data_IF_401077176397
#
_entry.id   IF_401077176397
#
_cell.length_a   1.000
_cell.length_b   1.000
_cell.length_c   1.000
_cell.angle_alpha   90.00
_cell.angle_beta   90.00
_cell.angle_gamma   90.00
#
_symmetry.space_group_name_H-M   'P 1'
#
loop_
_entity.id
_entity.type
_entity.pdbx_description
1 polymer ?
#
# COMPACT_ATOMS: atom_id res chain seq x y z
N UNK A 1 -13.73 3.16 1.09
CA UNK A 1 -13.21 1.84 -0.01
C UNK A 1 -11.87 2.03 1.41
N UNK A 2 -10.87 0.96 1.50
CA UNK A 2 -9.17 0.52 1.67
C UNK A 2 -8.62 0.91 0.86
N UNK A 3 -7.59 1.22 1.31
CA UNK A 3 -6.82 1.32 0.31
C UNK A 3 -5.11 0.78 0.80
N UNK A 4 -4.10 0.33 -0.51
CA UNK A 4 -2.81 -0.39 0.86
C UNK A 4 -1.90 0.64 -0.21
N UNK A 5 -0.82 0.90 0.32
CA UNK A 5 0.22 2.32 0.06
C UNK A 5 1.54 0.93 0.40
N UNK A 6 2.37 0.73 -0.73
CA UNK A 6 3.34 0.10 -0.50
C UNK A 6 4.36 0.37 -0.61
N UNK A 7 5.82 0.85 0.61
CA UNK A 7 6.29 1.55 0.71
C UNK A 7 7.29 2.18 2.09
N UNK A 8 8.01 2.99 2.40
CA UNK A 8 8.85 3.49 3.66
C UNK A 8 9.02 5.17 3.74
N UNK A 9 8.95 5.86 1.72
CA UNK A 9 9.64 6.59 2.08
C UNK A 9 8.71 8.13 1.90
N UNK A 10 9.41 9.42 1.91
CA UNK A 10 8.24 10.20 2.06
C UNK A 10 7.49 10.61 1.02
N UNK A 11 7.76 9.84 -0.31
CA UNK A 11 6.58 9.72 -1.75
C UNK A 11 5.36 9.43 -0.96
N UNK A 12 5.52 8.12 -0.54
CA UNK A 12 4.52 7.26 0.18
C UNK A 12 3.70 7.85 0.84
N UNK A 13 4.53 8.18 2.15
CA UNK A 13 3.84 9.04 2.98
C UNK A 13 3.04 10.42 2.34
N UNK A 14 3.29 11.14 1.23
CA UNK A 14 2.66 11.79 0.88
C UNK A 14 1.44 11.83 0.21
N UNK A 15 1.80 10.54 -0.72
CA UNK A 15 0.69 9.64 -1.44
C UNK A 15 -0.32 9.54 -0.38
N UNK A 16 -0.23 8.42 0.49
CA UNK A 16 -0.84 7.74 1.52
C UNK A 16 -1.78 8.64 2.60
N UNK A 17 -1.42 10.13 3.03
CA UNK A 17 -1.77 11.22 3.60
C UNK A 17 -2.91 11.95 2.46
N UNK A 18 -2.32 12.06 1.44
CA UNK A 18 -3.93 12.87 0.60
C UNK A 18 -4.23 11.64 0.19
N UNK A 19 -4.39 10.45 0.03
CA UNK A 19 -5.47 9.58 -0.26
C UNK A 19 -6.17 9.12 0.73
N UNK A 20 -6.20 9.30 2.28
CA UNK A 20 -6.76 9.53 3.20
C UNK A 20 -7.55 10.76 3.22
N UNK A 21 -7.29 11.93 2.49
CA UNK A 21 -8.15 12.94 2.82
C UNK A 21 -9.47 13.11 1.79
N UNK A 22 -9.71 11.78 1.07
CA UNK A 22 -10.36 11.70 0.25
C UNK A 22 -11.88 11.06 1.17
N UNK A 23 -12.98 11.74 0.63
CA UNK A 23 -14.74 11.20 1.53
C UNK A 23 -14.77 9.56 0.92
N UNK A 24 -14.43 9.19 -0.03
CA UNK A 24 -14.84 7.99 -0.65
C UNK A 24 -13.75 6.80 -0.01
N UNK A 25 -12.67 7.10 1.18
CA UNK A 25 -11.29 6.77 1.74
C UNK A 25 -11.91 6.46 2.97
N UNK A 26 -12.09 5.32 3.93
CA UNK A 26 -12.19 5.18 5.04
C UNK A 26 -11.25 4.70 5.52
N UNK A 27 -10.12 4.33 5.03
CA UNK A 27 -8.63 3.96 5.86
C UNK A 27 -7.76 3.27 4.57
N UNK A 28 -6.38 3.76 5.56
CA UNK A 28 -5.59 3.24 3.99
C UNK A 28 -4.10 2.71 5.19
N UNK A 29 -3.83 1.83 4.43
CA UNK A 29 -2.72 0.76 5.19
C UNK A 29 -1.34 1.19 5.05
N UNK A 30 -0.19 1.03 5.10
CA UNK A 30 0.83 1.45 4.47
C UNK A 30 1.70 0.33 4.76
N UNK A 31 2.32 -0.61 3.86
CA UNK A 31 3.80 -1.79 4.27
C UNK A 31 4.78 -1.40 3.52
N UNK A 32 5.63 -1.68 3.86
CA UNK A 32 5.98 -1.33 5.73
C UNK A 32 6.02 -0.03 6.53
N UNK A 33 5.31 1.21 5.89
CA UNK A 33 5.65 2.26 6.54
C UNK A 33 6.75 2.78 7.49
N UNK A 34 6.51 4.00 7.94
CA UNK A 34 7.32 4.41 8.93
C UNK A 34 6.85 5.07 9.97
N UNK A 35 7.74 5.45 11.12
CA UNK A 35 6.40 5.55 12.47
C UNK A 35 6.01 6.94 12.13
N UNK A 36 6.71 8.06 11.63
CA UNK A 36 5.61 9.33 11.28
C UNK A 36 4.46 9.51 10.35
N UNK A 37 4.04 8.32 9.35
CA UNK A 37 2.77 7.71 9.08
C UNK A 37 1.93 7.54 10.63
N UNK A 38 2.29 6.92 11.49
CA UNK A 38 1.23 6.90 12.66
C UNK A 38 -0.10 8.69 12.95
N UNK A 39 1.40 9.13 12.87
CA UNK A 39 0.91 10.64 13.28
C UNK A 39 -0.29 11.32 12.23
N UNK A 40 -0.41 11.07 10.97
CA UNK A 40 -1.50 11.37 9.98
C UNK A 40 -2.64 10.70 9.98
N UNK A 41 -2.74 9.52 10.80
CA UNK A 41 -3.92 8.57 10.92
C UNK A 41 -4.02 7.42 9.72
N UNK A 42 -2.22 7.16 9.17
CA UNK A 42 -2.15 5.82 8.44
C UNK A 42 -2.07 4.71 9.28
N UNK A 43 -2.66 3.62 9.13
CA UNK A 43 -2.10 1.91 9.44
C UNK A 43 -1.13 1.51 8.99
N UNK A 44 0.21 0.96 9.93
CA UNK A 44 1.13 0.90 9.23
C UNK A 44 1.10 -0.89 9.52
N UNK A 45 1.38 -1.73 8.63
CA UNK A 45 1.32 -2.92 8.58
C UNK A 45 2.54 -3.33 8.26
N UNK A 46 3.50 -4.43 9.51
CA UNK A 46 4.62 -5.25 9.11
C UNK A 46 5.00 -6.14 8.24
N UNK A 47 4.69 -5.69 7.13
CA UNK A 47 5.43 -6.67 5.65
C UNK A 47 5.79 -5.53 5.32
N UNK A 48 7.43 -6.28 4.59
CA UNK A 48 8.23 -6.06 3.86
C UNK A 48 8.09 -6.15 2.12
N UNK A 49 8.56 -5.24 1.14
CA UNK A 49 7.97 -4.90 0.03
C UNK A 49 8.54 -6.48 -0.54
N UNK A 50 9.48 -7.47 -0.37
CA UNK A 50 10.08 -8.15 -0.95
C UNK A 50 8.75 -9.42 -0.55
N UNK A 51 7.98 -9.18 0.37
CA UNK A 51 6.67 -10.19 0.55
C UNK A 51 5.58 -10.23 0.03
N UNK A 52 5.81 -10.39 -1.39
CA UNK A 52 4.98 -10.48 -2.49
C UNK A 52 3.47 -11.53 -1.70
N UNK A 53 3.57 -12.57 -1.72
CA UNK A 53 2.49 -13.17 -0.71
C UNK A 53 1.86 -12.64 -0.17
N UNK A 54 2.68 -12.39 1.34
CA UNK A 54 1.78 -11.77 2.34
C UNK A 54 1.14 -10.39 1.89
N UNK A 55 1.58 -9.44 1.31
CA UNK A 55 1.48 -8.68 0.89
C UNK A 55 -0.36 -9.12 -0.05
N UNK A 56 -0.10 -9.49 -1.20
CA UNK A 56 -1.03 -10.07 -1.44
C UNK A 56 -2.01 -10.72 -0.32
N UNK A 57 -2.18 -11.46 -0.01
CA UNK A 57 -2.89 -12.32 1.44
C UNK A 57 -3.37 -11.17 2.57
N UNK A 58 -3.15 -10.07 2.44
CA UNK A 58 -3.60 -8.98 3.09
C UNK A 58 -4.05 -8.56 2.55
N UNK A 59 -3.99 -7.75 1.23
CA UNK A 59 -5.04 -7.16 0.38
C UNK A 59 -6.19 -7.91 0.07
N UNK A 60 -6.25 -9.07 0.59
CA UNK A 60 -7.56 -9.88 -0.31
C UNK A 60 -7.84 -9.97 1.36
N UNK A 61 -8.02 -10.28 2.00
CA UNK A 61 -8.00 -10.39 3.63
C UNK A 61 -9.02 -8.97 4.17
N UNK A 62 -8.57 -7.88 3.62
CA UNK A 62 -8.91 -6.56 4.47
C UNK A 62 -9.78 -5.71 2.81
N UNK A 63 -10.29 -6.34 2.15
CA UNK A 63 -10.90 -5.92 0.85
C UNK A 63 -10.40 -4.87 0.24
N UNK A 64 -8.60 -4.54 -0.37
CA UNK A 64 -8.50 -3.50 -0.64
C UNK A 64 -8.87 -3.03 -1.81
N UNK A 65 -9.53 -1.41 -2.26
CA UNK A 65 -9.88 -1.45 -3.51
C UNK A 65 -8.69 -1.81 -4.70
N UNK A 66 -7.40 -1.09 -4.74
CA UNK A 66 -6.48 -0.52 -5.04
C UNK A 66 -5.10 -0.54 -3.93
N UNK A 67 -4.36 -0.83 -4.77
CA UNK A 67 -2.84 0.01 -4.35
C UNK A 67 -1.76 0.05 -5.06
N UNK A 68 -1.35 1.37 -4.20
CA UNK A 68 -0.17 2.20 -4.95
C UNK A 68 1.32 1.43 -4.43
N UNK A 69 2.42 1.52 -5.34
CA UNK A 69 3.14 0.81 -5.12
C UNK A 69 4.51 1.85 -5.32
N UNK A 70 5.49 1.96 -4.16
CA UNK A 70 6.42 3.23 -4.32
C UNK A 70 7.35 3.48 -5.95
N UNK A 71 7.01 3.98 -6.95
CA UNK A 71 8.17 3.49 -7.89
C UNK A 71 9.67 3.51 -7.63
N UNK A 72 10.45 4.18 -6.50
CA UNK A 72 11.18 4.13 -6.55
C UNK A 72 12.08 2.76 -6.40
N UNK A 73 11.40 1.83 -5.97
CA UNK A 73 11.37 0.78 -6.06
C UNK A 73 11.91 -0.28 -6.97
N UNK A 74 12.95 -1.31 -6.76
CA UNK A 74 13.74 -1.92 -7.81
C UNK A 74 12.59 -2.84 -7.98
N UNK A 75 12.36 -3.40 -6.88
CA UNK A 75 11.26 -4.47 -7.62
C UNK A 75 9.18 -4.57 -7.52
N UNK A 76 9.09 -3.20 -7.41
CA UNK A 76 7.76 -2.52 -8.02
C UNK A 76 7.01 -2.46 -9.20
N UNK A 77 7.74 -3.34 -10.10
CA UNK A 77 7.18 -3.75 -11.36
C UNK A 77 6.84 -5.32 -11.38
N UNK A 78 7.75 -5.94 -10.35
CA UNK A 78 7.02 -7.49 -10.03
C UNK A 78 5.75 -7.96 -8.84
N UNK A 79 6.25 -6.48 -8.05
CA UNK A 79 5.06 -6.28 -7.10
C UNK A 79 3.41 -6.59 -7.95
N UNK A 80 3.54 -4.65 -8.51
CA UNK A 80 2.65 -5.14 -9.41
C UNK A 80 1.55 -5.89 -10.49
N UNK A 81 2.80 -6.79 -11.22
CA UNK A 81 2.65 -8.18 -11.75
C UNK A 81 1.71 -9.10 -11.10
N UNK A 82 2.50 -9.42 -9.77
CA UNK A 82 1.97 -10.58 -8.51
C UNK A 82 0.87 -10.11 -8.20
N UNK A 83 0.03 -8.82 -7.92
CA UNK A 83 -0.89 -8.08 -7.55
C UNK A 83 -2.07 -8.18 -8.78
N UNK A 84 -1.85 -8.26 -9.84
CA UNK A 84 -2.50 -8.38 -11.21
C UNK A 84 -2.86 -9.75 -11.29
N UNK A 85 -1.71 -11.08 -11.79
CA UNK A 85 -2.05 -12.18 -11.94
C UNK A 85 -2.93 -12.79 -10.32
N UNK A 86 -3.10 -12.27 -9.14
CA UNK A 86 -4.17 -12.44 -8.55
C UNK A 86 -5.32 -11.73 -8.27
N UNK A 87 -5.73 -11.02 -9.30
CA UNK A 87 -6.89 -10.45 -9.93
C UNK A 87 -7.45 -9.36 -8.97
N UNK A 88 -5.76 -8.61 -8.77
CA UNK A 88 -6.01 -7.22 -7.51
C UNK A 88 -5.46 -6.24 -8.45
N UNK A 89 -6.16 -4.67 -8.46
CA UNK A 89 -5.65 -3.74 -8.73
C UNK A 89 -4.83 -2.93 -8.02
N UNK A 90 -3.70 -3.09 -9.04
CA UNK A 90 -2.44 -2.42 -8.42
C UNK A 90 -1.79 -1.24 -9.47
N UNK A 91 -0.62 -0.41 -9.13
CA UNK A 91 -0.31 0.95 -9.75
C UNK A 91 1.24 1.44 -9.18
N UNK A 92 1.79 1.33 -9.94
CA UNK A 92 3.19 1.97 -9.77
C UNK A 92 3.62 2.82 -10.45
#
# INVERSE_FOLDING_TARGET
MKLLVVGSGGREHAIAKKLLESTDVEQVFVAPGNDGMRLDGLDLINIGISEHSKLIDFAKANDIAWTFIGPDDALAAGIVDDFNAAGLKAFG
#
